data_IF_879690270720
#
_entry.id   IF_879690270720
#
_cell.length_a   1.000
_cell.length_b   1.000
_cell.length_c   1.000
_cell.angle_alpha   90.00
_cell.angle_beta   90.00
_cell.angle_gamma   90.00
#
_symmetry.space_group_name_H-M   'P 1'
#
loop_
_entity.id
_entity.type
_entity.pdbx_description
1 polymer ?
#
# COMPACT_ATOMS: atom_id res chain seq x y z
N UNK A 1 8.28 -46.22 -1.31
CA UNK A 1 6.49 -46.45 -1.35
C UNK A 1 6.24 -45.24 -0.22
N UNK A 2 4.93 -44.66 -0.34
CA UNK A 2 4.48 -43.57 0.24
C UNK A 2 5.15 -41.99 0.43
N UNK A 3 5.46 -41.40 -0.76
CA UNK A 3 5.18 -39.63 -0.22
C UNK A 3 4.32 -39.59 -2.17
N UNK A 4 2.99 -39.77 -1.67
CA UNK A 4 2.28 -39.59 -2.77
C UNK A 4 0.56 -39.19 -2.45
N UNK A 5 0.09 -38.15 -1.14
CA UNK A 5 -1.21 -37.80 -1.06
C UNK A 5 -0.69 -36.31 0.10
N UNK A 6 -0.78 -35.15 -0.83
CA UNK A 6 -1.06 -33.60 -0.44
C UNK A 6 -1.05 -33.04 -1.78
N UNK A 7 -0.97 -33.77 -2.63
CA UNK A 7 -1.71 -32.79 -4.09
C UNK A 7 -3.09 -32.29 -4.38
N UNK A 8 -4.11 -31.58 -3.92
CA UNK A 8 -4.91 -31.32 -4.08
C UNK A 8 -4.94 -29.79 -3.41
N UNK A 9 -5.87 -29.15 -3.90
CA UNK A 9 -6.31 -27.49 -3.57
C UNK A 9 -5.04 -27.11 -3.47
N UNK A 10 -3.90 -26.34 -4.17
CA UNK A 10 -3.49 -24.96 -4.34
C UNK A 10 -3.80 -25.22 -5.78
N UNK A 11 -4.84 -24.35 -5.68
CA UNK A 11 -5.12 -23.54 -6.81
C UNK A 11 -6.32 -22.70 -6.61
N UNK A 12 -5.66 -21.90 -5.19
CA UNK A 12 -6.30 -20.29 -5.34
C UNK A 12 -5.44 -19.38 -6.75
N UNK A 13 -6.22 -18.89 -7.31
CA UNK A 13 -6.49 -18.32 -8.71
C UNK A 13 -5.44 -17.13 -8.47
N UNK A 14 -4.51 -17.06 -8.27
CA UNK A 14 -3.80 -15.65 -8.82
C UNK A 14 -3.76 -15.41 -10.11
N UNK A 15 -5.03 -14.93 -11.04
CA UNK A 15 -5.40 -14.71 -12.07
C UNK A 15 -4.61 -13.23 -11.82
N UNK A 16 -3.34 -13.56 -12.91
CA UNK A 16 -3.11 -12.13 -13.74
C UNK A 16 -3.79 -11.30 -14.43
N UNK A 17 -4.33 -10.84 -13.82
CA UNK A 17 -5.39 -9.70 -14.87
C UNK A 17 -4.96 -8.98 -15.43
N UNK A 18 -4.81 -8.92 -16.99
CA UNK A 18 -4.86 -7.58 -17.70
C UNK A 18 -5.24 -6.63 -17.50
N UNK A 19 -4.31 -5.25 -17.12
CA UNK A 19 -5.00 -3.99 -16.87
C UNK A 19 -4.66 -2.94 -18.06
N UNK A 20 -5.53 -2.14 -17.95
CA UNK A 20 -5.43 -0.87 -18.64
C UNK A 20 -5.72 0.78 -18.06
N UNK A 21 -5.24 0.18 -16.68
CA UNK A 21 -5.82 1.22 -15.60
C UNK A 21 -5.54 2.70 -16.85
N UNK A 22 -6.09 3.82 -16.51
CA UNK A 22 -6.02 5.38 -17.01
C UNK A 22 -6.36 6.07 -15.47
N UNK A 23 -5.91 7.40 -15.68
CA UNK A 23 -5.70 8.06 -14.56
C UNK A 23 -6.02 9.77 -15.15
N UNK A 24 -6.91 10.10 -14.10
CA UNK A 24 -7.17 11.36 -14.41
C UNK A 24 -7.10 12.35 -13.51
N UNK A 25 -5.96 13.13 -13.51
CA UNK A 25 -5.67 14.65 -12.51
C UNK A 25 -7.09 15.82 -13.20
N UNK A 26 -8.07 16.01 -12.30
CA UNK A 26 -9.08 17.25 -12.31
C UNK A 26 -8.44 18.25 -11.21
N UNK A 27 -7.98 19.29 -11.91
CA UNK A 27 -8.12 20.67 -11.15
C UNK A 27 -9.38 21.18 -11.36
N UNK A 28 -9.94 21.68 -10.22
CA UNK A 28 -10.44 22.69 -9.72
C UNK A 28 -9.99 23.86 -8.73
N UNK A 29 -9.87 24.80 -9.55
CA UNK A 29 -8.54 26.30 -9.45
C UNK A 29 -9.04 27.04 -8.16
N UNK A 30 -7.67 26.79 -7.24
CA UNK A 30 -7.14 28.42 -6.68
C UNK A 30 -5.94 28.34 -5.92
N UNK A 31 -4.71 28.12 -7.13
CA UNK A 31 -3.47 28.44 -6.43
C UNK A 31 -2.25 27.88 -7.36
N UNK A 32 -1.57 28.74 -7.94
CA UNK A 32 -0.02 29.05 -8.24
C UNK A 32 -0.12 28.45 -9.86
N UNK A 33 -0.47 29.34 -10.82
CA UNK A 33 -0.86 29.45 -12.32
C UNK A 33 0.79 29.11 -13.02
N UNK A 34 1.63 28.37 -12.38
CA UNK A 34 2.89 28.12 -12.96
C UNK A 34 3.00 26.34 -12.92
N UNK A 35 1.75 25.93 -12.47
CA UNK A 35 1.95 24.63 -12.22
C UNK A 35 1.21 23.93 -13.89
N UNK A 36 0.31 24.75 -14.57
CA UNK A 36 -0.46 24.68 -15.45
C UNK A 36 -0.12 24.42 -16.73
N UNK A 37 1.45 24.52 -17.18
CA UNK A 37 2.21 25.02 -18.29
C UNK A 37 2.96 23.69 -18.41
N UNK A 38 3.23 22.62 -17.15
CA UNK A 38 4.18 21.36 -17.22
C UNK A 38 3.59 20.40 -17.45
N UNK A 39 4.40 19.48 -18.68
CA UNK A 39 3.61 18.19 -19.00
C UNK A 39 3.91 17.13 -17.81
N UNK A 40 2.87 16.22 -18.01
CA UNK A 40 3.37 15.54 -16.56
C UNK A 40 4.61 14.68 -16.61
N UNK A 41 5.46 14.84 -17.55
CA UNK A 41 7.13 14.32 -17.34
C UNK A 41 7.89 15.35 -16.76
N UNK A 42 7.48 16.39 -16.91
CA UNK A 42 8.19 17.78 -16.01
C UNK A 42 7.70 17.77 -14.18
N UNK A 43 6.07 17.50 -14.55
CA UNK A 43 5.61 17.59 -13.34
C UNK A 43 6.48 16.31 -12.30
N UNK A 44 6.42 15.14 -12.82
CA UNK A 44 7.46 13.90 -12.49
C UNK A 44 8.75 14.27 -11.60
N UNK A 45 9.02 15.14 -12.83
CA UNK A 45 10.68 15.45 -12.62
C UNK A 45 10.94 16.36 -11.39
N UNK A 46 9.94 17.17 -11.16
CA UNK A 46 9.61 17.91 -10.36
C UNK A 46 9.37 17.62 -9.14
N UNK A 47 8.33 16.51 -9.03
CA UNK A 47 8.11 15.94 -7.86
C UNK A 47 9.63 14.86 -7.46
N UNK A 48 10.31 14.19 -8.05
CA UNK A 48 11.74 13.82 -7.70
C UNK A 48 12.88 14.60 -7.75
N UNK A 49 12.47 16.70 -7.73
CA UNK A 49 13.48 17.05 -6.96
C UNK A 49 14.86 17.20 -7.68
N UNK A 50 14.22 16.66 -9.29
CA UNK A 50 15.31 16.19 -10.84
C UNK A 50 14.60 17.47 -11.54
N UNK A 51 15.61 17.86 -12.94
CA UNK A 51 15.33 18.42 -14.03
C UNK A 51 15.28 16.98 -14.82
N UNK A 52 16.01 16.33 -15.21
CA UNK A 52 15.71 15.66 -15.78
C UNK A 52 16.06 13.97 -15.42
N UNK A 53 15.74 12.76 -16.18
CA UNK A 53 16.03 10.82 -15.49
C UNK A 53 17.15 11.21 -15.30
N UNK A 54 17.79 10.66 -14.49
CA UNK A 54 19.45 10.13 -13.34
C UNK A 54 19.56 8.80 -13.75
N UNK A 55 20.66 8.41 -14.20
CA UNK A 55 20.83 7.14 -14.12
C UNK A 55 20.69 6.02 -12.48
N UNK A 56 20.77 4.96 -13.13
CA UNK A 56 20.76 4.03 -11.37
C UNK A 56 22.16 4.86 -10.38
N UNK A 57 23.01 5.01 -10.99
CA UNK A 57 24.35 5.25 -10.25
C UNK A 57 24.79 6.80 -9.52
N UNK A 58 23.77 7.51 -10.50
CA UNK A 58 23.30 8.72 -9.65
C UNK A 58 22.66 8.53 -8.55
N UNK A 59 21.35 8.20 -8.83
CA UNK A 59 20.35 7.79 -7.98
C UNK A 59 20.85 7.06 -6.60
N UNK A 60 21.16 6.03 -6.32
CA UNK A 60 21.67 5.05 -5.45
C UNK A 60 23.45 4.35 -5.31
N UNK A 61 24.23 4.81 -5.03
CA UNK A 61 25.56 4.26 -4.51
C UNK A 61 25.10 2.44 -4.69
N UNK A 62 26.44 2.15 -5.81
CA UNK A 62 26.42 0.75 -6.47
C UNK A 62 26.40 -0.22 -4.86
N UNK A 63 27.19 0.69 -3.66
CA UNK A 63 26.95 -0.33 -2.66
C UNK A 63 26.35 -0.34 -1.94
N UNK A 64 25.17 0.11 -2.49
CA UNK A 64 23.88 -0.07 -1.61
C UNK A 64 22.81 -1.14 -2.23
N UNK A 65 23.22 -1.45 -3.79
CA UNK A 65 22.57 -2.88 -4.76
C UNK A 65 22.80 -3.95 -4.17
N UNK A 66 24.73 -3.75 -3.79
CA UNK A 66 25.03 -5.01 -3.45
C UNK A 66 24.88 -5.54 -1.70
N UNK A 67 23.93 -4.86 -1.74
CA UNK A 67 23.20 -5.11 0.06
C UNK A 67 21.64 -5.35 -0.30
N UNK A 68 21.55 -5.17 -1.58
CA UNK A 68 19.89 -5.42 -1.54
C UNK A 68 19.03 -6.70 -1.88
N UNK A 69 18.16 -7.27 -1.48
CA UNK A 69 17.71 -8.49 -1.13
C UNK A 69 16.08 -8.51 -1.81
N UNK A 70 16.05 -9.07 -2.85
CA UNK A 70 14.45 -9.06 -3.00
C UNK A 70 13.74 -9.12 -2.34
N UNK A 71 12.61 -8.84 -1.55
CA UNK A 71 11.46 -9.01 -0.51
C UNK A 71 10.01 -9.36 -0.81
N UNK A 72 9.73 -8.51 -1.70
CA UNK A 72 8.45 -8.62 -2.27
C UNK A 72 8.23 -8.19 -4.32
N UNK A 73 7.17 -8.38 -4.88
CA UNK A 73 7.35 -7.99 -6.03
C UNK A 73 5.39 -7.96 -6.20
N UNK A 74 4.81 -7.21 -7.35
CA UNK A 74 3.65 -7.17 -7.39
C UNK A 74 4.07 -6.83 -9.21
N UNK A 75 2.33 -6.79 -9.81
CA UNK A 75 2.39 -6.69 -11.20
C UNK A 75 3.27 -5.54 -11.77
N UNK A 76 3.00 -4.57 -11.12
CA UNK A 76 4.14 -2.86 -11.26
C UNK A 76 5.20 -3.04 -11.05
N UNK A 77 6.15 -3.63 -10.26
CA UNK A 77 7.53 -3.60 -10.11
C UNK A 77 7.62 -4.66 -8.75
N UNK A 78 9.14 -4.37 -8.74
CA UNK A 78 10.00 -5.05 -7.97
C UNK A 78 10.42 -4.27 -6.20
N UNK A 79 10.48 -5.08 -5.44
CA UNK A 79 10.35 -4.51 -3.98
C UNK A 79 12.02 -5.24 -3.40
N UNK A 80 13.11 -4.22 -3.12
CA UNK A 80 14.03 -4.59 -2.28
C UNK A 80 13.97 -4.08 -1.25
N UNK A 81 14.99 -4.82 0.06
CA UNK A 81 15.41 -4.53 0.93
C UNK A 81 17.03 -4.30 0.64
N UNK A 82 17.09 -3.04 1.37
CA UNK A 82 18.71 -2.71 1.65
C UNK A 82 19.18 -1.98 3.23
N UNK A 83 20.25 -1.81 3.42
CA UNK A 83 20.94 -1.19 4.34
C UNK A 83 21.53 0.10 4.55
N UNK A 84 20.87 1.29 5.01
CA UNK A 84 21.49 2.28 5.27
C UNK A 84 23.09 2.52 5.76
N UNK A 85 23.50 3.98 5.32
CA UNK A 85 24.46 4.02 6.64
C UNK A 85 25.32 3.87 7.87
N UNK A 86 23.65 3.96 8.61
CA UNK A 86 23.44 3.81 9.66
C UNK A 86 22.95 2.44 10.27
N UNK A 87 23.16 1.99 9.48
CA UNK A 87 22.65 0.49 9.54
C UNK A 87 21.04 0.01 9.68
N UNK A 88 19.79 0.76 9.14
CA UNK A 88 19.07 0.41 8.74
C UNK A 88 18.54 0.19 8.18
N UNK A 89 17.10 -0.52 7.74
CA UNK A 89 16.61 -1.10 6.75
C UNK A 89 15.87 -0.25 6.04
N UNK A 90 16.19 -0.20 4.33
CA UNK A 90 15.10 0.61 3.58
C UNK A 90 14.90 -0.12 2.32
N UNK A 91 13.74 0.48 1.84
CA UNK A 91 13.41 -0.44 0.79
C UNK A 91 13.27 0.25 -0.33
N UNK A 92 13.12 -0.38 -1.30
CA UNK A 92 13.21 0.34 -2.85
C UNK A 92 12.06 -0.40 -3.70
N UNK A 93 10.87 0.48 -4.04
CA UNK A 93 10.13 0.12 -4.97
C UNK A 93 10.48 0.32 -6.67
N UNK A 94 10.39 -0.48 -7.33
CA UNK A 94 10.94 -0.34 -8.43
C UNK A 94 10.16 -0.55 -9.38
N UNK A 95 9.73 0.30 -10.18
CA UNK A 95 8.38 0.61 -11.29
C UNK A 95 8.69 0.74 -12.44
N UNK A 96 8.38 0.24 -13.79
CA UNK A 96 8.93 0.51 -15.04
C UNK A 96 7.88 1.25 -15.76
N UNK A 97 8.44 2.74 -16.30
CA UNK A 97 7.28 3.31 -16.55
C UNK A 97 7.75 3.79 -18.33
N UNK A 98 6.48 4.29 -19.03
CA UNK A 98 6.93 4.84 -20.35
C UNK A 98 7.37 4.09 -21.44
N UNK A 99 7.73 2.39 -20.80
CA UNK A 99 8.01 1.74 -22.28
C UNK A 99 6.72 1.04 -22.94
N UNK A 100 7.18 0.81 -24.64
CA UNK A 100 6.30 0.38 -25.31
C UNK A 100 5.72 -1.30 -25.11
N UNK A 101 6.45 -1.98 -24.25
CA UNK A 101 6.28 -3.19 -23.80
C UNK A 101 5.69 -3.90 -22.60
N UNK A 102 4.98 -4.75 -22.70
CA UNK A 102 4.67 -4.97 -21.33
C UNK A 102 5.52 -5.84 -20.88
N UNK A 103 5.30 -5.47 -18.95
CA UNK A 103 6.04 -5.51 -17.73
C UNK A 103 5.15 -7.03 -16.91
N UNK A 104 5.39 -8.16 -16.56
CA UNK A 104 4.27 -9.06 -15.91
C UNK A 104 2.96 -9.20 -16.41
N UNK A 105 2.99 -8.77 -17.74
CA UNK A 105 1.11 -9.12 -18.62
C UNK A 105 1.10 -7.57 -18.80
N UNK A 106 1.59 -6.58 -18.10
CA UNK A 106 0.55 -5.40 -18.28
C UNK A 106 1.90 -4.10 -19.02
N UNK A 107 0.79 -3.49 -19.38
CA UNK A 107 1.44 -1.83 -19.84
C UNK A 107 2.28 -1.67 -19.00
N UNK A 108 3.08 -0.72 -19.21
CA UNK A 108 3.97 0.13 -18.07
C UNK A 108 3.15 1.52 -17.89
N UNK A 109 3.12 1.43 -16.43
CA UNK A 109 2.36 3.02 -16.38
C UNK A 109 3.03 4.60 -17.50
N UNK A 110 2.26 5.50 -17.86
CA UNK A 110 2.45 6.70 -17.95
C UNK A 110 2.81 7.28 -16.98
N UNK A 111 3.46 8.27 -17.56
CA UNK A 111 4.21 9.82 -16.52
C UNK A 111 2.65 10.32 -15.49
N UNK A 112 1.42 10.14 -16.42
CA UNK A 112 -0.18 10.69 -15.59
C UNK A 112 0.04 9.70 -14.86
N UNK A 113 0.16 8.51 -14.61
CA UNK A 113 -0.63 7.35 -14.02
C UNK A 113 0.64 7.13 -12.65
N UNK A 114 1.52 7.69 -12.93
CA UNK A 114 2.76 7.38 -11.98
C UNK A 114 2.65 8.78 -11.04
N UNK A 115 2.69 9.96 -11.21
CA UNK A 115 1.91 10.76 -10.50
C UNK A 115 1.65 10.89 -9.42
N UNK A 116 0.25 10.41 -9.85
CA UNK A 116 -0.96 10.01 -8.81
C UNK A 116 -0.53 9.48 -7.39
N UNK A 117 0.58 7.94 -7.88
CA UNK A 117 1.07 7.82 -6.66
C UNK A 117 2.19 7.92 -5.87
N UNK A 118 3.11 9.34 -6.82
CA UNK A 118 4.11 9.94 -6.36
C UNK A 118 3.68 11.11 -5.68
N UNK A 119 2.29 11.92 -5.79
CA UNK A 119 1.94 12.81 -4.83
C UNK A 119 1.30 12.45 -3.56
N UNK A 120 0.55 10.90 -3.69
CA UNK A 120 -0.27 10.65 -2.91
C UNK A 120 0.93 9.91 -1.66
N UNK A 121 1.87 9.26 -2.01
CA UNK A 121 2.93 8.94 -1.08
C UNK A 121 3.31 10.24 -0.35
N UNK A 122 3.28 11.30 -0.99
CA UNK A 122 4.25 12.55 -0.07
C UNK A 122 3.49 13.09 0.44
N UNK A 123 1.98 12.74 0.46
CA UNK A 123 1.35 13.36 1.17
C UNK A 123 0.65 12.98 2.17
N UNK A 124 0.59 11.21 2.38
CA UNK A 124 0.50 10.65 3.40
C UNK A 124 1.61 10.09 4.26
N UNK A 125 2.86 10.80 3.52
CA UNK A 125 4.17 10.45 4.74
C UNK A 125 4.20 12.45 5.62
N UNK A 126 3.51 13.08 4.59
CA UNK A 126 3.50 14.45 5.60
C UNK A 126 2.54 14.39 6.76
N UNK A 127 1.59 13.61 6.67
CA UNK A 127 0.78 13.33 7.71
C UNK A 127 1.54 12.94 9.32
N UNK A 128 2.64 12.32 8.82
CA UNK A 128 4.04 12.03 10.45
C UNK A 128 4.50 13.05 10.93
N UNK A 129 3.71 14.42 10.42
CA UNK A 129 4.66 15.62 10.79
C UNK A 129 3.87 16.30 11.57
N UNK A 130 3.72 17.45 12.81
CA UNK A 130 3.01 17.49 13.54
C UNK A 130 2.03 18.55 13.41
N UNK A 131 0.83 18.50 13.58
CA UNK A 131 -0.45 19.20 12.91
C UNK A 131 -1.89 18.89 13.51
N UNK A 132 -2.36 19.72 13.06
CA UNK A 132 -4.25 19.47 13.59
C UNK A 132 -4.55 17.64 12.90
N UNK A 133 -3.91 17.28 12.24
CA UNK A 133 -3.92 15.82 11.85
C UNK A 133 -2.55 14.90 11.19
N UNK A 134 -2.46 14.33 12.30
CA UNK A 134 -1.32 13.51 12.35
C UNK A 134 -1.26 12.07 12.59
N UNK A 135 -0.33 11.31 11.70
CA UNK A 135 -0.82 9.43 12.17
C UNK A 135 0.88 9.26 11.74
N UNK A 136 1.56 8.56 12.72
CA UNK A 136 2.61 7.27 11.66
C UNK A 136 2.32 6.44 11.60
N UNK A 137 1.01 6.07 10.92
CA UNK A 137 0.22 4.76 10.06
C UNK A 137 0.59 4.55 8.82
N UNK A 138 1.08 5.70 8.23
CA UNK A 138 1.59 5.26 6.62
C UNK A 138 3.02 5.06 6.46
N UNK A 139 3.35 4.43 5.86
CA UNK A 139 4.78 4.29 5.32
C UNK A 139 5.54 5.23 4.59
N UNK A 140 6.99 5.99 6.00
CA UNK A 140 7.60 6.72 5.29
C UNK A 140 7.95 6.69 4.24
N UNK A 141 8.13 7.73 3.14
CA UNK A 141 9.09 7.99 1.66
C UNK A 141 9.75 8.90 2.44
N UNK A 142 10.96 8.38 1.83
CA UNK A 142 11.95 9.15 2.11
C UNK A 142 12.42 9.89 0.83
N UNK A 143 12.34 9.12 0.07
CA UNK A 143 12.90 9.52 -1.45
C UNK A 143 12.04 8.86 -3.08
N UNK A 144 12.13 9.87 -3.62
CA UNK A 144 11.47 9.13 -5.21
C UNK A 144 12.23 9.57 -6.33
N UNK A 145 12.50 8.57 -7.03
CA UNK A 145 13.66 9.51 -8.32
C UNK A 145 12.74 8.73 -9.47
N UNK A 146 13.15 9.25 -10.68
CA UNK A 146 13.05 9.09 -12.21
C UNK A 146 14.41 9.05 -12.80
N UNK A 147 14.65 7.46 -12.75
CA UNK A 147 15.52 6.54 -13.29
C UNK A 147 15.98 6.53 -15.02
N UNK A 148 16.65 6.34 -15.56
CA UNK A 148 16.85 6.21 -17.13
C UNK A 148 18.36 5.32 -17.08
N UNK A 149 18.13 3.91 -17.70
CA UNK A 149 19.06 2.72 -17.82
C UNK A 149 18.94 1.06 -18.03
N UNK A 150 20.05 0.72 -17.74
CA UNK A 150 19.52 -0.80 -17.78
C UNK A 150 19.26 -1.21 -16.55
N UNK A 151 18.46 -2.44 -15.95
CA UNK A 151 18.63 -2.68 -14.37
C UNK A 151 20.02 -3.01 -13.71
N UNK A 152 20.20 -2.67 -12.76
CA UNK A 152 21.47 -3.10 -12.01
C UNK A 152 21.81 -4.61 -11.91
N UNK A 153 22.85 -4.96 -12.49
CA UNK A 153 23.18 -6.33 -11.76
C UNK A 153 22.52 -6.89 -10.87
N UNK A 154 23.59 -6.05 -9.82
CA UNK A 154 23.24 -6.53 -8.77
C UNK A 154 21.85 -6.66 -8.17
N UNK A 155 20.69 -5.88 -8.79
CA UNK A 155 19.44 -5.89 -8.52
C UNK A 155 19.04 -7.32 -9.19
N UNK A 156 19.09 -7.67 -10.27
CA UNK A 156 18.96 -9.07 -10.68
C UNK A 156 19.47 -10.30 -10.01
N UNK A 157 20.56 -9.95 -9.78
CA UNK A 157 20.87 -11.02 -9.07
C UNK A 157 20.33 -11.69 -7.74
N UNK A 158 19.91 -10.85 -7.27
CA UNK A 158 18.85 -10.42 -6.28
C UNK A 158 17.49 -11.08 -6.54
N UNK A 159 17.03 -10.75 -7.74
CA UNK A 159 15.46 -11.12 -7.81
C UNK A 159 16.13 -12.50 -8.58
N UNK A 160 17.17 -13.29 -8.84
CA UNK A 160 17.54 -14.37 -9.47
C UNK A 160 17.42 -15.16 -8.40
N UNK A 161 17.98 -14.95 -6.83
CA UNK A 161 18.33 -15.48 -5.48
C UNK A 161 16.94 -15.63 -4.90
N UNK A 162 16.00 -14.67 -4.91
CA UNK A 162 14.27 -14.91 -4.79
C UNK A 162 13.78 -15.47 -5.42
N UNK A 163 13.76 -16.09 -6.97
CA UNK A 163 13.41 -16.60 -8.09
C UNK A 163 13.33 -18.32 -7.42
N UNK A 164 14.83 -18.54 -7.20
CA UNK A 164 15.44 -19.67 -6.74
C UNK A 164 14.64 -20.23 -5.29
N UNK A 165 14.49 -19.02 -5.06
CA UNK A 165 13.89 -19.61 -3.12
C UNK A 165 12.26 -19.76 -3.25
N UNK A 166 11.27 -18.46 -3.78
CA UNK A 166 10.33 -18.54 -3.93
C UNK A 166 9.39 -18.94 -4.86
N UNK A 167 10.28 -18.57 -6.13
CA UNK A 167 9.57 -18.98 -7.52
C UNK A 167 8.70 -17.69 -7.70
N UNK A 168 9.36 -16.83 -8.91
CA UNK A 168 9.27 -15.23 -8.70
C UNK A 168 7.68 -15.74 -9.78
N UNK A 169 6.63 -14.83 -9.43
CA UNK A 169 5.27 -14.62 -10.59
C UNK A 169 5.75 -13.76 -11.85
N UNK A 170 6.82 -13.03 -11.52
CA UNK A 170 7.23 -11.69 -12.23
C UNK A 170 8.18 -12.21 -13.33
N UNK A 171 7.86 -11.41 -14.71
CA UNK A 171 9.19 -11.36 -15.78
C UNK A 171 10.43 -11.76 -15.26
N UNK A 172 11.59 -11.84 -15.44
CA UNK A 172 12.93 -10.99 -15.02
C UNK A 172 13.45 -10.02 -15.63
N UNK A 173 13.91 -8.86 -15.05
CA UNK A 173 13.53 -7.61 -15.54
C UNK A 173 14.76 -7.51 -16.53
N UNK A 174 15.31 -8.35 -17.08
CA UNK A 174 16.80 -7.86 -17.99
C UNK A 174 16.88 -8.02 -19.17
N UNK A 175 15.88 -6.87 -19.27
CA UNK A 175 15.63 -5.86 -20.39
C UNK A 175 16.82 -5.04 -20.59
N UNK A 176 17.98 -5.41 -21.20
CA UNK A 176 19.12 -4.51 -21.88
C UNK A 176 18.41 -3.24 -22.61
N UNK A 177 17.84 -2.26 -22.12
CA UNK A 177 17.11 -0.64 -22.97
C UNK A 177 17.64 -0.09 -22.59
N UNK A 178 18.99 1.04 -22.45
CA UNK A 178 19.62 2.23 -21.74
C UNK A 178 18.89 3.14 -21.55
N UNK A 179 17.53 3.22 -22.53
CA UNK A 179 16.51 4.49 -22.96
C UNK A 179 15.28 3.72 -21.71
N UNK A 180 15.60 2.85 -20.90
CA UNK A 180 14.38 2.18 -20.44
C UNK A 180 13.77 3.60 -18.93
N UNK A 181 12.76 4.30 -19.21
CA UNK A 181 12.36 4.87 -17.60
C UNK A 181 11.99 3.73 -16.43
N UNK A 182 12.28 4.17 -15.11
CA UNK A 182 11.91 3.64 -14.15
C UNK A 182 11.82 4.76 -12.92
N UNK A 183 10.27 4.46 -12.12
CA UNK A 183 10.19 4.96 -10.92
C UNK A 183 10.90 3.91 -9.83
N UNK A 184 12.01 4.90 -8.82
CA UNK A 184 12.27 4.12 -7.30
C UNK A 184 11.20 5.14 -6.71
N UNK A 185 11.13 4.61 -5.57
CA UNK A 185 10.52 4.76 -4.49
C UNK A 185 11.48 4.32 -3.12
N UNK A 186 12.07 5.40 -2.38
CA UNK A 186 13.08 4.69 -1.45
C UNK A 186 11.64 5.16 -0.12
N UNK A 187 11.43 3.60 0.62
CA UNK A 187 10.55 3.80 1.71
C UNK A 187 11.43 3.51 2.75
N UNK A 188 10.62 3.63 4.29
CA UNK A 188 11.04 3.04 5.32
C UNK A 188 10.91 1.22 5.33
N UNK A 189 11.74 0.73 6.23
CA UNK A 189 11.10 -0.56 6.39
C UNK A 189 9.98 -0.71 7.19
N UNK A 190 9.05 -1.24 6.60
CA UNK A 190 7.62 -1.40 7.55
C UNK A 190 7.61 -2.53 8.14
N UNK A 191 8.26 -3.60 8.14
CA UNK A 191 8.22 -5.18 8.58
C UNK A 191 7.93 -6.07 7.66
N UNK A 192 7.16 -6.85 7.98
CA UNK A 192 5.95 -8.21 6.88
C UNK A 192 4.73 -7.42 7.22
N UNK A 193 3.96 -8.06 5.61
CA UNK A 193 2.75 -7.86 5.06
C UNK A 193 2.02 -8.93 6.46
N UNK A 194 0.68 -8.59 6.55
CA UNK A 194 -0.04 -8.93 7.54
C UNK A 194 -0.16 -10.23 7.27
N UNK A 195 -0.45 -10.54 5.80
CA UNK A 195 -0.48 -12.09 5.41
C UNK A 195 0.72 -13.11 5.69
N UNK A 196 1.86 -12.18 5.83
CA UNK A 196 2.60 -13.68 6.17
C UNK A 196 2.78 -13.07 7.79
N UNK A 197 2.32 -12.39 8.18
CA UNK A 197 2.10 -12.79 9.82
C UNK A 197 0.99 -13.47 10.43
N UNK A 198 0.17 -14.08 9.56
CA UNK A 198 -0.87 -15.01 9.80
C UNK A 198 -0.56 -15.83 11.11
N UNK A 199 0.75 -16.37 11.60
CA UNK A 199 0.93 -17.20 12.57
C UNK A 199 2.10 -16.29 13.62
N UNK A 200 1.97 -15.35 13.44
CA UNK A 200 3.20 -14.30 14.42
C UNK A 200 2.82 -13.74 14.86
N UNK A 201 1.47 -13.13 14.76
CA UNK A 201 0.55 -12.54 15.78
C UNK A 201 0.11 -13.62 16.94
N UNK A 202 0.79 -12.27 18.12
CA UNK A 202 0.74 -13.79 19.46
C UNK A 202 -0.83 -13.95 19.99
N UNK A 203 -1.87 -12.87 19.45
CA UNK A 203 -3.24 -12.91 19.89
C UNK A 203 -3.99 -12.22 19.74
N UNK A 204 -5.55 -12.48 19.70
CA UNK A 204 -6.23 -11.64 18.72
C UNK A 204 -6.16 -10.11 19.40
N UNK A 205 -5.76 -9.53 20.72
CA UNK A 205 -5.64 -8.01 21.25
C UNK A 205 -4.70 -7.48 20.45
N UNK A 206 -3.42 -8.14 19.87
CA UNK A 206 -2.45 -7.87 19.15
C UNK A 206 -3.21 -7.29 17.82
N UNK A 207 -4.52 -7.80 17.42
CA UNK A 207 -4.75 -7.52 15.90
C UNK A 207 -5.39 -6.54 15.86
N UNK A 208 -6.38 -6.67 17.13
CA UNK A 208 -6.94 -5.20 17.83
C UNK A 208 -6.70 -4.29 17.95
N UNK A 209 -5.59 -3.96 18.54
CA UNK A 209 -4.68 -2.84 18.09
C UNK A 209 -4.09 -2.41 16.72
N UNK A 210 -3.48 -3.51 16.16
CA UNK A 210 -3.09 -3.29 14.78
C UNK A 210 -4.31 -2.65 13.79
N UNK A 211 -5.60 -3.38 14.17
CA UNK A 211 -7.13 -2.72 13.29
C UNK A 211 -7.37 -1.33 13.92
N UNK A 212 -7.13 -1.16 14.86
CA UNK A 212 -7.19 0.29 15.82
C UNK A 212 -6.09 1.28 14.99
N UNK A 213 -4.47 0.73 14.61
CA UNK A 213 -3.72 1.99 14.34
C UNK A 213 -3.90 1.82 12.76
N UNK A 214 -4.53 0.91 11.77
CA UNK A 214 -5.24 1.08 10.67
C UNK A 214 -6.88 2.31 10.92
N UNK A 215 -6.82 1.92 11.14
CA UNK A 215 -8.40 2.88 11.64
C UNK A 215 -8.38 4.32 11.61
N UNK A 216 -7.83 4.38 12.82
CA UNK A 216 -7.22 5.74 12.69
C UNK A 216 -5.88 6.48 12.22
N UNK A 217 -5.69 5.46 11.54
CA UNK A 217 -4.72 6.47 9.80
C UNK A 217 -5.49 6.41 8.95
N UNK A 218 -6.91 6.08 8.64
CA UNK A 218 -7.42 6.46 7.54
C UNK A 218 -8.27 7.51 7.96
N UNK A 219 -8.68 7.51 9.46
CA UNK A 219 -9.55 8.38 9.79
C UNK A 219 -8.83 9.80 9.61
N UNK A 220 -7.50 9.63 9.89
CA UNK A 220 -6.77 10.71 10.01
C UNK A 220 -6.74 11.48 8.21
N UNK A 221 -6.45 10.30 7.57
CA UNK A 221 -6.30 10.84 6.03
C UNK A 221 -7.32 11.30 5.30
N UNK A 222 -8.58 10.90 6.10
CA UNK A 222 -10.20 10.98 5.74
C UNK A 222 -10.39 12.60 6.00
N UNK A 223 -10.32 12.61 6.66
CA UNK A 223 -10.58 14.29 7.62
C UNK A 223 -8.84 15.24 6.89
N UNK A 224 -7.96 15.11 7.00
CA UNK A 224 -7.02 15.74 6.11
C UNK A 224 -6.98 15.87 4.58
N UNK A 225 -7.51 14.95 3.70
CA UNK A 225 -7.17 14.70 2.23
C UNK A 225 -7.95 14.32 1.86
N UNK A 226 -9.17 13.93 2.15
CA UNK A 226 -10.23 13.36 1.89
C UNK A 226 -9.95 11.91 1.31
N UNK A 227 -9.33 11.45 2.20
CA UNK A 227 -8.46 9.78 1.12
C UNK A 227 -9.29 8.76 1.39
N UNK A 228 -9.15 7.96 0.24
CA UNK A 228 -9.62 6.94 0.38
C UNK A 228 -8.39 5.53 -0.09
N UNK A 229 -8.38 4.77 0.42
CA UNK A 229 -7.12 3.93 -0.04
C UNK A 229 -7.21 2.81 -1.26
N UNK A 230 -8.60 2.19 -1.04
CA UNK A 230 -9.27 1.39 -2.35
C UNK A 230 -8.66 0.21 -2.81
N UNK A 231 -7.68 0.10 -2.22
CA UNK A 231 -7.06 -1.29 -2.24
C UNK A 231 -6.07 -1.93 -1.20
N UNK A 232 -6.69 -1.69 0.32
CA UNK A 232 -6.64 -2.12 1.62
C UNK A 232 -6.62 -3.65 1.97
N UNK A 233 -5.76 -4.73 0.99
CA UNK A 233 -5.94 -6.18 1.32
C UNK A 233 -5.01 -6.49 2.61
N UNK A 234 -4.65 -7.24 2.78
CA UNK A 234 -3.84 -7.83 4.06
C UNK A 234 -2.38 -7.89 3.61
N UNK A 235 -2.16 -8.00 2.44
CA UNK A 235 -0.73 -7.74 1.68
C UNK A 235 -0.26 -5.86 1.81
N UNK A 236 -1.18 -5.41 1.88
CA UNK A 236 -0.48 -3.84 1.85
C UNK A 236 -1.02 -2.64 3.54
N UNK A 237 -0.89 -3.81 4.36
CA UNK A 237 -0.41 -3.97 5.80
C UNK A 237 0.54 -4.18 6.42
N UNK A 238 1.82 -3.28 6.09
CA UNK A 238 3.27 -3.90 7.13
C UNK A 238 3.16 -3.88 9.11
N UNK A 239 3.95 -5.00 8.97
CA UNK A 239 3.64 -5.22 10.63
C UNK A 239 5.22 -5.18 10.92
N UNK A 240 5.37 -4.07 11.64
CA UNK A 240 6.48 -4.87 12.18
C UNK A 240 6.97 -4.85 13.91
N UNK A 241 8.02 -4.97 14.57
CA UNK A 241 7.94 -4.69 16.22
C UNK A 241 8.79 -3.41 16.73
N UNK A 242 7.86 -3.29 17.86
CA UNK A 242 8.17 -1.91 18.34
C UNK A 242 8.38 -1.83 20.12
N UNK A 243 9.45 -0.98 20.51
CA UNK A 243 9.66 -1.05 21.72
C UNK A 243 8.29 0.12 22.86
N UNK A 244 7.79 0.99 22.06
CA UNK A 244 6.84 2.21 21.72
C UNK A 244 5.65 1.16 22.60
N UNK A 245 5.11 1.14 23.46
CA UNK A 245 4.47 0.95 24.59
C UNK A 245 2.55 1.64 23.87
N UNK A 246 2.66 2.55 23.27
CA UNK A 246 1.81 3.66 23.22
C UNK A 246 2.21 4.42 21.43
N UNK A 247 0.99 4.61 21.41
CA UNK A 247 1.69 5.60 19.71
C UNK A 247 0.49 6.91 19.74
N UNK A 248 0.54 7.78 19.10
CA UNK A 248 0.05 8.90 19.58
C UNK A 248 -0.67 9.48 18.32
N UNK A 249 -1.87 9.69 17.80
CA UNK A 249 -2.48 10.06 16.57
C UNK A 249 -3.05 11.65 17.02
N UNK A 250 -2.86 12.49 16.11
CA UNK A 250 -3.79 13.91 16.55
C UNK A 250 -5.37 13.84 15.04
N UNK A 251 -6.00 13.45 15.63
CA UNK A 251 -6.87 13.96 14.78
C UNK A 251 -8.08 15.39 15.21
N UNK A 252 -8.23 16.22 13.78
CA UNK A 252 -9.18 17.24 13.81
C UNK A 252 -8.60 18.21 15.69
N UNK A 253 -7.67 18.00 15.76
CA UNK A 253 -6.66 18.74 16.79
C UNK A 253 -6.86 18.37 18.17
N UNK A 254 -7.02 16.94 17.72
CA UNK A 254 -7.58 15.94 19.42
C UNK A 254 -6.28 15.25 19.77
N UNK A 255 -5.37 15.18 20.28
CA UNK A 255 -4.62 14.04 20.45
C UNK A 255 -4.72 12.46 21.34
N UNK A 256 -4.89 11.69 20.17
CA UNK A 256 -5.23 10.28 21.17
C UNK A 256 -3.93 9.41 21.10
N UNK A 257 -3.73 8.71 22.06
CA UNK A 257 -3.12 7.41 22.25
C UNK A 257 -3.68 5.59 21.93
N UNK A 258 -3.09 4.83 21.22
CA UNK A 258 -3.30 3.56 21.43
C UNK A 258 -2.07 2.79 21.69
N UNK A 259 -2.24 1.40 22.68
CA UNK A 259 -1.93 0.57 22.96
C UNK A 259 -1.13 -0.33 21.54
N UNK A 260 0.17 -0.29 21.76
CA UNK A 260 0.87 -0.74 20.47
C UNK A 260 0.93 -2.51 20.46
N UNK A 261 0.71 -2.67 21.77
CA UNK A 261 1.56 -4.18 22.39
C UNK A 261 2.18 -4.97 21.50
N UNK A 262 3.34 -3.44 21.21
CA UNK A 262 4.85 -4.13 20.35
C UNK A 262 4.73 -4.53 19.47
N UNK A 263 3.51 -4.07 18.78
CA UNK A 263 3.59 -3.89 16.93
C UNK A 263 3.18 -2.71 16.84
N UNK A 264 3.87 -2.04 15.70
CA UNK A 264 3.19 -1.18 14.41
C UNK A 264 2.60 -1.26 13.34
N UNK A 265 1.56 -0.81 13.09
CA UNK A 265 0.68 -0.81 11.69
C UNK A 265 1.59 0.30 10.42
N UNK A 266 1.83 -0.10 9.06
CA UNK A 266 2.33 0.78 8.25
C UNK A 266 1.42 0.20 7.22
N UNK A 267 0.24 1.22 6.78
CA UNK A 267 -0.47 1.24 5.56
C UNK A 267 0.34 1.71 4.00
N UNK A 268 0.38 0.63 3.43
CA UNK A 268 1.58 1.00 1.80
C UNK A 268 0.53 0.55 0.77
N UNK A 269 1.04 0.85 -0.32
CA UNK A 269 0.64 0.68 -1.97
C UNK A 269 -0.81 2.09 -2.23
N UNK A 270 -0.39 3.13 -2.90
CA UNK A 270 -1.35 4.29 -2.72
C UNK A 270 -1.87 4.24 -4.73
N UNK A 271 -1.13 2.51 -5.25
CA UNK A 271 -1.41 2.51 -6.64
C UNK A 271 -3.02 2.86 -6.83
N UNK A 272 -3.80 2.50 -6.02
CA UNK A 272 -5.77 2.67 -6.86
C UNK A 272 -6.19 4.01 -5.71
N UNK A 273 -5.29 4.20 -4.86
CA UNK A 273 -6.13 5.82 -4.21
C UNK A 273 -6.35 7.01 -4.37
N UNK A 274 -7.20 7.46 -3.97
CA UNK A 274 -7.63 8.68 -3.99
C UNK A 274 -7.36 9.93 -2.65
N UNK A 275 -6.94 10.74 -3.07
CA UNK A 275 -7.16 12.18 -2.61
C UNK A 275 -7.34 13.54 -2.92
N UNK A 276 -8.27 14.37 -2.71
CA UNK A 276 -8.53 15.46 -3.06
C UNK A 276 -8.80 16.88 -1.54
N UNK A 277 -7.23 17.65 -2.06
CA UNK A 277 -7.39 18.57 -1.08
C UNK A 277 -7.56 19.81 -2.29
N UNK A 278 -8.00 21.11 -1.57
CA UNK A 278 -7.54 22.32 -1.97
C UNK A 278 -8.28 22.31 -3.53
N UNK A 279 -9.21 22.27 -3.65
CA UNK A 279 -9.78 21.20 -5.13
C UNK A 279 -8.78 20.90 -6.30
N UNK A 280 -8.17 20.38 -5.64
CA UNK A 280 -6.88 19.38 -6.36
C UNK A 280 -7.35 17.73 -6.47
N UNK A 281 -7.25 17.25 -7.16
CA UNK A 281 -7.91 15.70 -7.53
C UNK A 281 -6.80 14.80 -7.61
N UNK A 282 -6.39 13.93 -7.16
CA UNK A 282 -5.55 12.65 -7.80
C UNK A 282 -6.17 11.48 -7.03
N UNK A 283 -5.96 10.79 -8.26
CA UNK A 283 -7.12 8.88 -8.21
C UNK A 283 -6.95 8.40 -9.46
N UNK A 284 -6.85 6.84 -9.12
CA UNK A 284 -6.84 5.84 -9.76
C UNK A 284 -8.16 5.62 -10.94
N UNK A 285 -8.40 5.98 -12.16
CA UNK A 285 -9.41 5.50 -12.20
C UNK A 285 -9.47 4.42 -13.38
N UNK A 286 -10.89 3.39 -12.82
CA UNK A 286 -11.21 2.23 -12.59
C UNK A 286 -12.12 2.20 -13.54
N UNK A 287 -12.83 3.15 -14.07
CA UNK A 287 -14.04 3.12 -14.77
C UNK A 287 -13.76 2.11 -16.70
N UNK A 288 -12.94 2.20 -16.81
CA UNK A 288 -12.86 1.35 -17.68
C UNK A 288 -12.74 -0.31 -17.79
N UNK A 289 -11.42 -0.53 -16.68
CA UNK A 289 -11.21 -2.06 -16.23
C UNK A 289 -12.17 -2.74 -15.56
N UNK A 290 -12.84 -3.41 -17.12
CA UNK A 290 -14.16 -4.85 -16.27
C UNK A 290 -13.31 -6.30 -15.90
N UNK A 291 -12.31 -6.72 -16.53
CA UNK A 291 -11.70 -7.37 -15.83
C UNK A 291 -11.10 -7.50 -14.72
N UNK A 292 -10.99 -6.15 -13.87
CA UNK A 292 -10.41 -5.92 -12.72
C UNK A 292 -11.72 -6.37 -11.62
N UNK A 293 -12.88 -6.24 -12.26
CA UNK A 293 -13.98 -6.70 -11.14
C UNK A 293 -14.37 -8.08 -11.38
N UNK A 294 -13.82 -9.42 -11.75
CA UNK A 294 -13.66 -10.46 -12.29
C UNK A 294 -13.62 -11.55 -11.48
N UNK A 295 -12.04 -10.96 -10.46
CA UNK A 295 -11.15 -11.97 -10.14
C UNK A 295 -12.71 -12.55 -8.74
N UNK A 296 -12.22 -13.65 -8.14
CA UNK A 296 -12.56 -14.50 -6.81
C UNK A 296 -12.14 -15.22 -6.35
N UNK A 297 -12.56 -15.91 -5.43
CA UNK A 297 -12.01 -17.12 -4.12
C UNK A 297 -11.46 -16.07 -3.28
N UNK A 298 -11.42 -14.96 -2.86
CA UNK A 298 -11.36 -14.14 -1.35
C UNK A 298 -12.56 -12.97 -1.53
N UNK A 299 -12.63 -12.41 -0.74
CA UNK A 299 -13.47 -11.38 -0.20
C UNK A 299 -12.95 -9.97 -0.35
N UNK A 300 -11.43 -9.90 -0.85
CA UNK A 300 -10.83 -8.95 -1.56
C UNK A 300 -11.37 -8.77 -2.96
N UNK A 301 -11.93 -9.39 -3.58
CA UNK A 301 -12.75 -9.24 -4.99
C UNK A 301 -13.67 -8.59 -5.03
N UNK A 302 -14.43 -9.16 -3.75
CA UNK A 302 -16.26 -8.30 -3.38
C UNK A 302 -15.99 -7.33 -3.28
N UNK A 303 -14.71 -6.69 -2.22
CA UNK A 303 -14.86 -5.12 -1.96
C UNK A 303 -14.48 -4.14 -3.14
N UNK A 304 -14.03 -4.95 -4.28
CA UNK A 304 -13.48 -3.97 -5.30
C UNK A 304 -15.03 -3.71 -6.33
N UNK A 305 -15.93 -4.47 -6.39
CA UNK A 305 -17.28 -4.75 -6.94
C UNK A 305 -17.86 -3.86 -6.04
N UNK A 306 -18.31 -3.70 -4.48
CA UNK A 306 -18.89 -2.93 -3.94
C UNK A 306 -18.25 -1.36 -3.90
N UNK A 307 -16.83 -1.26 -3.72
CA UNK A 307 -16.39 -0.01 -4.32
C UNK A 307 -17.13 0.65 -5.27
N UNK A 308 -17.53 0.18 -6.84
CA UNK A 308 -17.70 0.01 -8.04
C UNK A 308 -19.44 0.04 -7.93
N UNK A 309 -19.63 -0.15 -6.94
CA UNK A 309 -21.48 -0.06 -6.78
C UNK A 309 -21.57 0.68 -6.48
N UNK A 310 -21.17 1.39 -5.15
CA UNK A 310 -21.24 2.14 -3.97
C UNK A 310 -21.09 3.43 -4.52
N UNK A 311 -20.26 4.34 -5.84
CA UNK A 311 -19.39 5.17 -6.38
C UNK A 311 -20.03 5.03 -7.55
N UNK A 312 -20.75 3.96 -8.36
CA UNK A 312 -21.62 3.99 -9.53
C UNK A 312 -20.59 3.95 -10.65
N UNK A 313 -19.34 3.84 -10.48
CA UNK A 313 -18.56 3.54 -11.35
C UNK A 313 -17.82 4.92 -11.29
N UNK A 314 -17.90 5.93 -10.51
CA UNK A 314 -17.20 7.46 -10.77
C UNK A 314 -16.29 7.17 -9.64
N UNK A 315 -14.70 6.98 -10.04
CA UNK A 315 -13.46 7.27 -9.44
C UNK A 315 -12.80 8.11 -8.89
N UNK A 316 -13.74 9.67 -9.29
CA UNK A 316 -13.54 10.45 -8.73
C UNK A 316 -13.89 11.19 -7.59
N UNK A 317 -15.01 10.29 -7.25
CA UNK A 317 -15.94 10.82 -6.33
C UNK A 317 -15.33 10.25 -4.79
N UNK A 318 -15.25 11.42 -3.83
CA UNK A 318 -15.24 10.48 -2.46
C UNK A 318 -16.26 10.52 -2.03
N UNK A 319 -15.88 9.25 -1.84
CA UNK A 319 -16.69 7.71 -1.03
C UNK A 319 -15.65 7.41 -0.13
N UNK A 320 -15.71 8.01 1.43
CA UNK A 320 -14.94 7.25 2.25
C UNK A 320 -15.74 6.16 3.09
N UNK A 321 -16.19 5.36 2.56
CA UNK A 321 -17.10 4.11 2.96
C UNK A 321 -16.32 3.11 2.42
N UNK A 322 -15.34 3.50 1.41
CA UNK A 322 -14.70 2.83 0.45
C UNK A 322 -13.44 1.91 1.59
N UNK A 323 -13.44 3.08 2.76
CA UNK A 323 -12.30 2.48 3.85
C UNK A 323 -12.74 1.39 4.54
N UNK A 324 -14.06 2.04 5.09
CA UNK A 324 -14.93 0.87 6.02
C UNK A 324 -15.05 -0.56 5.24
N UNK A 325 -15.50 -0.57 4.41
CA UNK A 325 -15.50 -2.09 3.68
C UNK A 325 -13.92 -2.53 3.75
N UNK A 326 -12.97 -1.86 2.71
CA UNK A 326 -11.46 -2.45 3.60
C UNK A 326 -11.28 -2.42 4.96
N UNK A 327 -11.98 -1.92 5.94
CA UNK A 327 -11.47 -2.42 7.30
C UNK A 327 -12.40 -3.20 7.89
N UNK A 328 -13.35 -3.44 7.17
CA UNK A 328 -14.32 -4.62 7.53
C UNK A 328 -13.57 -6.29 6.49
N UNK A 329 -13.20 -6.18 5.92
CA UNK A 329 -11.86 -6.96 4.77
C UNK A 329 -10.95 -7.41 6.22
N UNK A 330 -10.18 -6.35 6.43
CA UNK A 330 -9.09 -6.30 7.74
C UNK A 330 -9.60 -6.92 8.33
N UNK A 331 -10.91 -6.72 9.47
CA UNK A 331 -11.22 -7.84 10.57
C UNK A 331 -11.68 -8.63 10.35
N UNK A 332 -12.04 -9.39 9.00
CA UNK A 332 -12.28 -10.48 8.76
C UNK A 332 -11.55 -11.36 8.35
N UNK A 333 -10.16 -11.18 7.67
CA UNK A 333 -8.75 -11.69 7.89
C UNK A 333 -8.46 -12.05 9.39
N UNK A 334 -8.10 -10.62 10.04
CA UNK A 334 -7.81 -10.66 11.88
C UNK A 334 -8.73 -11.98 12.39
N UNK A 335 -10.03 -12.26 12.32
CA UNK A 335 -10.87 -12.73 12.86
C UNK A 335 -10.17 -14.74 12.71
N UNK A 336 -9.93 -14.69 11.44
CA UNK A 336 -9.53 -15.66 11.20
C UNK A 336 -7.78 -16.38 11.03
N UNK A 337 -7.12 -15.81 11.63
CA UNK A 337 -5.99 -15.72 12.04
C UNK A 337 -5.72 -16.95 12.28
N UNK A 338 -3.95 -17.19 12.57
CA UNK A 338 -3.94 -18.29 13.68
C UNK A 338 -2.98 -18.20 14.65
N UNK A 339 -3.75 -17.58 16.38
CA UNK A 339 -3.40 -17.51 17.42
C UNK A 339 -2.62 -18.11 18.68
N UNK A 340 -1.72 -18.08 18.76
CA UNK A 340 -1.65 -19.20 19.74
C UNK A 340 -2.57 -19.16 21.57
N UNK A 341 -2.38 -20.57 21.64
CA UNK A 341 -3.46 -21.28 22.41
C UNK A 341 -3.50 -20.11 23.70
N UNK A 342 -4.06 -19.45 24.05
CA UNK A 342 -4.60 -18.94 25.53
C UNK A 342 -5.75 -19.54 26.10
N UNK A 343 -6.16 -18.96 27.35
CA UNK A 343 -7.27 -19.82 27.75
C UNK A 343 -8.29 -19.51 26.69
N UNK A 344 -9.06 -21.28 26.80
CA UNK A 344 -10.26 -20.93 25.57
C UNK A 344 -11.43 -19.85 25.95
N UNK A 345 -11.59 -19.78 26.96
CA UNK A 345 -12.77 -18.77 27.47
C UNK A 345 -12.32 -17.06 27.16
N UNK A 346 -11.27 -16.57 27.33
CA UNK A 346 -10.76 -15.57 27.08
C UNK A 346 -10.85 -15.10 25.50
N UNK A 347 -10.10 -16.21 24.69
CA UNK A 347 -10.71 -15.97 23.27
C UNK A 347 -11.55 -16.11 22.93
N UNK A 348 -12.40 -16.56 23.20
CA UNK A 348 -13.55 -16.88 23.10
C UNK A 348 -14.72 -15.62 22.91
N UNK A 349 -14.69 -14.71 23.86
CA UNK A 349 -15.20 -13.54 24.20
C UNK A 349 -14.64 -12.35 23.21
N UNK A 350 -13.44 -12.35 23.03
CA UNK A 350 -12.30 -11.26 22.14
C UNK A 350 -12.79 -11.60 20.70
N UNK A 351 -12.92 -12.95 20.55
CA UNK A 351 -13.58 -13.39 18.93
C UNK A 351 -15.17 -12.94 18.84
N UNK A 352 -15.90 -13.12 19.34
CA UNK A 352 -17.47 -12.46 19.82
C UNK A 352 -17.25 -10.54 19.13
N UNK A 353 -16.25 -9.66 19.87
CA UNK A 353 -16.23 -8.99 19.91
C UNK A 353 -16.14 -8.42 18.78
N UNK A 354 -15.04 -9.34 17.91
CA UNK A 354 -14.72 -9.03 16.36
C UNK A 354 -16.23 -9.28 15.68
N UNK A 355 -16.94 -10.09 15.94
CA UNK A 355 -18.33 -10.88 15.24
C UNK A 355 -19.16 -9.63 15.56
N UNK A 356 -19.27 -8.99 16.68
CA UNK A 356 -20.28 -7.86 16.57
C UNK A 356 -19.73 -6.65 15.56
N UNK A 357 -18.15 -6.33 15.73
CA UNK A 357 -17.65 -5.33 14.81
C UNK A 357 -18.11 -5.37 13.22
N UNK A 358 -17.85 -6.75 13.06
CA UNK A 358 -18.02 -7.11 11.55
C UNK A 358 -19.84 -6.64 11.39
N UNK A 359 -20.87 -7.32 12.40
CA UNK A 359 -22.19 -7.30 12.11
C UNK A 359 -22.49 -5.14 12.14
N UNK A 360 -21.55 -4.63 12.66
CA UNK A 360 -22.39 -3.23 12.92
C UNK A 360 -20.84 -2.44 11.62
N UNK A 361 -19.66 -2.89 11.20
CA UNK A 361 -19.52 -1.81 10.81
C UNK A 361 -19.56 -0.90 9.84
N UNK A 362 -20.00 -2.15 9.12
CA UNK A 362 -21.05 -1.64 7.43
C UNK A 362 -21.62 -0.36 7.50
N UNK A 363 -22.29 0.03 8.85
CA UNK A 363 -23.63 0.67 9.09
C UNK A 363 -22.67 1.81 9.39
N UNK A 364 -21.47 2.24 9.42
CA UNK A 364 -20.84 3.90 9.38
C UNK A 364 -20.40 3.92 7.82
N UNK A 365 -20.09 5.41 7.61
CA UNK A 365 -19.90 5.92 6.30
C UNK A 365 -19.01 6.35 6.32
N UNK A 366 -17.69 6.51 7.45
CA UNK A 366 -16.58 6.74 7.37
C UNK A 366 -15.71 5.79 8.47
N UNK A 367 -14.06 5.95 8.25
CA UNK A 367 -13.40 5.79 9.41
C UNK A 367 -13.52 6.47 10.48
N UNK A 368 -13.13 7.64 10.24
CA UNK A 368 -13.16 8.59 10.94
C UNK A 368 -14.85 7.84 12.13
N UNK A 369 -16.06 8.11 11.68
CA UNK A 369 -17.35 7.95 12.15
C UNK A 369 -16.48 6.78 13.00
N UNK A 370 -16.57 5.84 12.57
CA UNK A 370 -16.13 4.14 12.55
C UNK A 370 -15.20 4.47 14.10
N UNK A 371 -14.40 5.18 14.32
CA UNK A 371 -13.34 4.98 15.25
C UNK A 371 -14.09 6.37 16.27
N UNK A 372 -14.88 6.75 16.32
CA UNK A 372 -15.52 7.56 17.00
C UNK A 372 -16.89 6.85 17.60
N UNK A 373 -17.67 5.99 17.04
CA UNK A 373 -18.66 5.48 17.62
C UNK A 373 -18.77 4.46 18.22
N UNK A 374 -18.03 3.38 17.54
CA UNK A 374 -17.80 2.11 17.92
C UNK A 374 -17.12 1.43 19.16
N UNK A 375 -18.21 0.75 19.54
CA UNK A 375 -17.46 0.04 21.08
C UNK A 375 -16.38 -0.85 20.76
N UNK A 376 -16.20 -1.27 19.77
CA UNK A 376 -14.88 -1.88 19.62
C UNK A 376 -13.21 -1.27 19.50
N UNK A 377 -13.43 0.54 19.27
CA UNK A 377 -12.19 0.52 19.90
C UNK A 377 -12.23 1.74 21.25
N UNK A 378 -12.95 1.65 21.71
CA UNK A 378 -13.74 1.87 23.40
C UNK A 378 -12.61 1.11 24.06
#
# INVERSE_FOLDING_TARGET
>A
AVWSTLRCERRCINVCFIFNISFVNCLQDSGSSLMLFLSNEQRVYRECQQDRPISFKECIPLSKFKKCDKIGEGVFGEVFRTINDNGEFMVFKIIPIEGAKYVNGEPQKKFEEILSEIIISKKLHQLSEEGENHTIGFISLHNVYCVKGSYPGELLKAWDNYNQTKTSENDRPDESKDEQLYMIFEFEFGGCDLESMNTKIPSIEVAKSVLHQITASLAVAEVALNFEHRDLHWGNVLIKRTALKQIEYCLAGTTYKIDTHGFLANIIDYTLSRVGTDGVLHFCDLSSETSFFCGQGDYQFDIYRKMREENFNKWSDYNPHSNVLWLHYLAEKMLNMKYKKRAKIALKTRKEKFEEFLNEALKYQSAEELLHSNFFFQ
#
